data_IF_817087172335
#
_entry.id   IF_817087172335
#
_cell.length_a   1.000
_cell.length_b   1.000
_cell.length_c   1.000
_cell.angle_alpha   90.00
_cell.angle_beta   90.00
_cell.angle_gamma   90.00
#
_symmetry.space_group_name_H-M   'P 1'
#
loop_
_entity.id
_entity.type
_entity.pdbx_description
1 polymer ?
#
# COMPACT_ATOMS: atom_id res chain seq x y z
N UNK A 1 -13.86 -2.19 8.00
CA UNK A 1 -12.57 -1.81 8.19
C UNK A 1 -11.25 -2.87 7.73
N UNK A 2 -10.38 -2.07 6.96
CA UNK A 2 -8.84 -2.69 5.90
C UNK A 2 -8.65 -2.71 7.62
N UNK A 3 -7.76 -3.75 7.74
CA UNK A 3 -6.82 -4.21 9.04
C UNK A 3 -5.07 -4.14 8.36
N UNK A 4 -4.25 -3.74 8.90
CA UNK A 4 -3.06 -3.61 8.00
C UNK A 4 -2.40 -4.54 7.13
N UNK A 5 -2.45 -5.88 7.58
CA UNK A 5 -2.01 -6.79 7.10
C UNK A 5 -3.10 -6.90 5.26
N UNK A 6 -4.23 -6.74 5.22
CA UNK A 6 -4.87 -6.40 4.33
C UNK A 6 -4.22 -5.66 3.60
N UNK A 7 -3.78 -4.59 4.11
CA UNK A 7 -3.27 -3.25 2.99
C UNK A 7 -2.37 -4.16 2.54
N UNK A 8 -1.88 -4.62 3.43
CA UNK A 8 -0.19 -4.74 2.36
C UNK A 8 -0.52 -5.89 1.39
N UNK A 9 -1.45 -6.58 1.46
CA UNK A 9 -1.65 -7.86 0.33
C UNK A 9 -2.70 -7.11 -0.47
N UNK A 10 -2.88 -6.07 -0.40
CA UNK A 10 -3.91 -4.93 -1.42
C UNK A 10 -2.91 -4.76 -2.36
N UNK A 11 -2.09 -4.26 -1.63
CA UNK A 11 -0.40 -3.23 -2.08
C UNK A 11 -0.06 -4.71 -3.03
N UNK A 12 0.53 -5.62 -2.24
CA UNK A 12 1.30 -6.49 -3.07
C UNK A 12 0.68 -7.35 -4.47
N UNK A 13 -0.73 -7.56 -4.10
CA UNK A 13 -1.58 -8.39 -5.21
C UNK A 13 -1.54 -7.47 -6.21
N UNK A 14 -1.76 -5.95 -6.39
CA UNK A 14 -1.93 -4.95 -7.65
C UNK A 14 -0.45 -4.91 -7.51
N UNK A 15 0.54 -4.90 -7.22
CA UNK A 15 1.32 -4.83 -8.09
C UNK A 15 2.36 -6.29 -8.57
N UNK A 16 1.63 -7.65 -8.09
CA UNK A 16 1.78 -8.97 -8.53
C UNK A 16 1.17 -9.03 -10.06
N UNK A 17 -0.36 -8.68 -9.85
CA UNK A 17 -1.20 -8.51 -10.76
C UNK A 17 -0.66 -7.29 -12.11
N UNK A 18 -0.02 -6.87 -11.84
CA UNK A 18 0.21 -5.98 -12.86
C UNK A 18 1.78 -6.42 -13.30
N UNK A 19 2.28 -7.29 -12.87
CA UNK A 19 3.90 -7.78 -13.55
C UNK A 19 4.82 -6.86 -12.91
N UNK A 20 4.83 -6.22 -11.93
CA UNK A 20 5.87 -5.21 -11.84
C UNK A 20 6.58 -6.23 -10.44
N UNK A 21 8.24 -5.76 -10.84
CA UNK A 21 8.94 -6.10 -9.50
C UNK A 21 8.91 -5.40 -8.75
N UNK A 22 9.52 -5.95 -7.14
CA UNK A 22 9.84 -4.81 -6.39
C UNK A 22 10.56 -4.06 -6.88
N UNK A 23 12.01 -4.20 -7.19
CA UNK A 23 12.73 -3.58 -7.73
C UNK A 23 12.53 -2.24 -8.77
N UNK A 24 11.03 -3.04 -9.62
CA UNK A 24 10.73 -1.60 -10.29
C UNK A 24 10.09 -0.60 -9.87
N UNK A 25 9.00 -1.29 -9.01
CA UNK A 25 8.19 -0.71 -8.06
C UNK A 25 9.06 0.19 -7.15
N UNK A 26 10.27 -0.06 -6.63
CA UNK A 26 11.04 0.92 -6.01
C UNK A 26 11.55 2.16 -6.57
N UNK A 27 11.80 1.26 -7.82
CA UNK A 27 12.38 3.00 -8.72
C UNK A 27 11.87 3.48 -9.05
N UNK A 28 10.09 2.99 -9.90
CA UNK A 28 9.17 4.25 -10.09
C UNK A 28 8.98 4.96 -9.37
N UNK A 29 8.74 4.33 -8.18
CA UNK A 29 8.15 5.35 -6.65
C UNK A 29 8.96 6.22 -5.91
N UNK A 30 10.42 5.62 -6.11
CA UNK A 30 11.57 6.72 -5.10
C UNK A 30 11.44 6.31 -3.98
N UNK A 31 10.46 5.02 -3.65
CA UNK A 31 10.81 4.39 -2.60
C UNK A 31 11.72 3.50 -2.38
N UNK A 32 12.59 3.65 -1.54
CA UNK A 32 14.16 2.50 -1.06
C UNK A 32 13.37 0.91 -1.26
N UNK A 33 14.58 0.12 -2.08
CA UNK A 33 13.99 -1.02 -2.00
C UNK A 33 13.52 -1.93 -0.70
N UNK A 34 14.67 -1.73 0.29
CA UNK A 34 14.29 -2.34 1.62
C UNK A 34 13.38 -2.20 2.40
N UNK A 35 13.07 -0.87 2.17
CA UNK A 35 12.12 -0.52 2.36
C UNK A 35 10.62 -0.94 1.94
N UNK A 36 10.69 -0.77 0.88
CA UNK A 36 9.52 -2.27 0.17
C UNK A 36 9.37 -2.85 0.26
N UNK A 37 10.29 -4.00 0.55
CA UNK A 37 10.78 -5.39 0.79
C UNK A 37 10.09 -5.65 2.46
N UNK A 38 10.64 -4.76 3.42
CA UNK A 38 9.80 -4.55 4.55
C UNK A 38 8.53 -4.62 4.58
N UNK A 39 7.66 -3.49 4.17
CA UNK A 39 6.40 -3.13 3.90
C UNK A 39 5.71 -4.79 3.45
N UNK A 40 6.28 -5.07 2.37
CA UNK A 40 5.40 -6.44 1.91
C UNK A 40 5.32 -7.43 2.45
N UNK A 41 6.75 -7.75 3.50
CA UNK A 41 7.01 -9.03 4.18
C UNK A 41 5.91 -8.77 5.54
N UNK A 42 5.38 -7.27 5.73
CA UNK A 42 4.55 -7.13 7.18
C UNK A 42 5.28 -6.29 8.47
N UNK A 43 6.69 -6.49 8.02
CA UNK A 43 7.64 -5.22 8.89
C UNK A 43 7.46 -4.09 8.94
N UNK A 44 8.16 -3.08 9.84
CA UNK A 44 8.24 -1.96 9.10
C UNK A 44 6.60 -0.84 9.89
N UNK A 45 7.26 0.01 9.33
CA UNK A 45 5.77 0.97 9.56
C UNK A 45 5.70 2.20 9.04
N UNK A 46 5.54 2.30 7.06
CA UNK A 46 5.57 3.00 6.68
C UNK A 46 4.82 4.52 6.53
N UNK A 47 5.17 5.65 6.18
CA UNK A 47 4.30 6.64 6.67
C UNK A 47 3.46 6.94 5.56
N UNK A 48 2.64 7.69 5.74
CA UNK A 48 1.75 7.88 4.41
C UNK A 48 1.76 8.06 3.48
N UNK A 49 3.24 9.02 3.14
CA UNK A 49 3.59 9.75 1.75
C UNK A 49 4.45 8.14 1.51
N UNK A 50 5.20 7.42 1.94
CA UNK A 50 5.51 6.24 1.42
C UNK A 50 4.57 5.31 0.47
N UNK A 51 3.27 5.16 1.40
CA UNK A 51 1.99 4.24 0.89
C UNK A 51 2.16 5.58 -0.15
N UNK A 52 1.22 6.69 -0.46
CA UNK A 52 1.13 7.39 -1.83
C UNK A 52 1.63 7.23 -2.55
N UNK A 53 3.51 6.96 -2.77
CA UNK A 53 4.36 7.10 -3.91
C UNK A 53 4.13 5.58 -4.40
N UNK A 54 3.87 4.44 -3.31
CA UNK A 54 3.72 3.17 -3.80
C UNK A 54 2.14 3.08 -4.89
N UNK A 55 1.66 3.49 -4.11
CA UNK A 55 -0.11 3.05 -4.73
C UNK A 55 -0.50 4.18 -5.76
N UNK A 56 0.79 4.94 -6.31
CA UNK A 56 0.11 5.80 -7.30
C UNK A 56 1.12 5.44 -8.37
N UNK A 57 2.00 4.95 -8.26
CA UNK A 57 2.48 3.71 -9.12
C UNK A 57 2.00 3.17 -9.86
N UNK A 58 0.93 2.08 -8.67
CA UNK A 58 0.32 1.12 -9.21
C UNK A 58 -1.06 1.53 -9.75
N UNK A 59 -1.56 2.64 -9.48
CA UNK A 59 -2.88 3.28 -10.37
C UNK A 59 -3.43 3.24 -9.14
N UNK A 60 -3.58 3.51 -8.31
CA UNK A 60 -4.47 3.18 -6.63
C UNK A 60 -3.99 4.70 -6.23
N UNK A 61 -4.90 5.20 -5.06
CA UNK A 61 -4.65 5.98 -4.37
C UNK A 61 -5.16 5.93 -2.87
N UNK A 62 -4.26 6.47 -1.71
CA UNK A 62 -5.14 6.41 -0.52
C UNK A 62 -6.07 7.19 -0.03
N UNK A 63 -7.60 7.02 0.04
CA UNK A 63 -8.15 7.60 0.71
C UNK A 63 -9.00 7.68 2.17
N UNK A 64 -9.43 8.29 2.91
CA UNK A 64 -9.89 7.94 3.71
C UNK A 64 -11.74 8.07 3.39
N UNK A 65 -12.54 7.09 4.40
CA UNK A 65 -13.96 7.18 4.05
C UNK A 65 -14.35 7.15 5.31
N UNK A 66 -15.44 8.05 5.51
CA UNK A 66 -16.72 7.90 6.73
C UNK A 66 -17.15 7.04 7.10
N UNK A 67 -17.20 6.10 8.31
CA UNK A 67 -17.91 4.80 8.56
C UNK A 67 -19.31 5.11 8.57
N UNK A 68 -20.03 4.82 7.80
CA UNK A 68 -21.56 4.79 8.45
C UNK A 68 -22.01 4.44 9.80
N UNK A 69 -22.83 5.32 10.36
CA UNK A 69 -22.81 4.87 12.16
C UNK A 69 -24.30 4.75 11.74
N UNK A 70 -24.57 3.66 12.19
CA UNK A 70 -25.92 3.20 12.07
C UNK A 70 -25.93 3.42 13.74
N UNK A 71 -26.93 4.54 13.84
CA UNK A 71 -27.62 4.82 15.53
C UNK A 71 -28.57 4.30 15.36
N UNK A 72 -28.27 4.01 15.97
CA UNK A 72 -28.95 3.87 16.32
C UNK A 72 -29.35 3.78 16.44
N UNK A 73 -28.83 3.55 16.98
CA UNK A 73 -28.92 4.10 16.24
C UNK A 73 -29.22 4.47 16.95
#
# INVERSE_FOLDING_TARGET
>A
MMHYTELIKTIKERREMLQVTQETLAELSGVGLRTLKQFESGKGNPTLLTLQKLVDVLGMEVSLTLKTITANK
#
